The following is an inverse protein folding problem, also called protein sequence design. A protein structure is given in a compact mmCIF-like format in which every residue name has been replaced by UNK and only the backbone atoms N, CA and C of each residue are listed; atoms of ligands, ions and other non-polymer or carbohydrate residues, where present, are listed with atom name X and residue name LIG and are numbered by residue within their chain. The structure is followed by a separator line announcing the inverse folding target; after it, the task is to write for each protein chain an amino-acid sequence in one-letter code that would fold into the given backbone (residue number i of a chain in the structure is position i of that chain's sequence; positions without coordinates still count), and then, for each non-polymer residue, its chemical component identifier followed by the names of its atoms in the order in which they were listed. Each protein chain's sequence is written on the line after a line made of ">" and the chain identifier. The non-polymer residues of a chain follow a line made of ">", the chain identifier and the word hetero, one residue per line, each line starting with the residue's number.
data_IF_888870648856
#
_entry.id   IF_888870648856
#
_cell.length_a   1.000
_cell.length_b   1.000
_cell.length_c   1.000
_cell.angle_alpha   90.00
_cell.angle_beta   90.00
_cell.angle_gamma   90.00
#
_symmetry.space_group_name_H-M   'P 1'
#
loop_
_entity.id
_entity.type
_entity.pdbx_description
1 polymer ?
#
# COMPACT_ATOMS: atom_id res chain seq x y z
N UNK A 1 16.12 1.36 1.94
CA UNK A 1 16.87 -0.10 1.10
C UNK A 1 15.60 -0.89 0.69
N UNK A 2 14.95 -1.26 1.85
CA UNK A 2 13.53 -1.92 1.65
C UNK A 2 12.53 -1.61 1.56
N UNK A 3 12.33 -0.25 2.03
CA UNK A 3 11.37 0.64 1.39
C UNK A 3 11.10 0.95 0.11
N UNK A 4 12.45 1.73 -0.71
CA UNK A 4 12.82 1.77 -1.83
C UNK A 4 12.58 0.87 -2.71
N UNK A 5 13.08 -0.65 -2.42
CA UNK A 5 12.83 -2.00 -3.07
C UNK A 5 11.01 -1.83 -3.46
N UNK A 6 10.45 -1.73 -2.31
CA UNK A 6 8.99 -1.96 -2.61
C UNK A 6 8.01 -0.95 -3.55
N UNK A 7 8.98 0.01 -3.22
CA UNK A 7 8.08 1.30 -4.13
C UNK A 7 8.44 1.30 -5.32
N UNK A 8 9.82 0.98 -5.81
CA UNK A 8 10.17 1.01 -7.14
C UNK A 8 10.46 -0.02 -8.09
N UNK A 9 9.41 -1.25 -7.43
CA UNK A 9 9.36 -2.62 -8.09
C UNK A 9 9.90 -3.49 -8.61
N UNK A 10 11.10 -3.26 -7.81
CA UNK A 10 12.38 -4.15 -7.82
C UNK A 10 12.52 -5.66 -7.20
N UNK A 11 11.90 -6.65 -7.41
CA UNK A 11 12.04 -7.55 -6.24
C UNK A 11 13.13 -8.43 -6.35
N UNK A 12 14.02 -8.58 -4.93
CA UNK A 12 14.87 -9.50 -5.12
C UNK A 12 14.88 -10.82 -5.48
N UNK A 13 15.94 -11.31 -6.32
CA UNK A 13 15.85 -13.01 -6.50
C UNK A 13 15.16 -13.73 -5.63
N UNK A 14 15.43 -13.85 -4.24
CA UNK A 14 15.03 -14.47 -3.25
C UNK A 14 14.58 -12.91 -2.05
N UNK A 15 13.13 -14.19 -1.46
CA UNK A 15 12.31 -13.27 -0.20
C UNK A 15 13.67 -12.66 0.96
N UNK A 16 12.93 -11.19 0.86
CA UNK A 16 13.83 -10.33 2.17
C UNK A 16 13.16 -10.44 3.23
N UNK A 17 13.52 -10.04 4.51
CA UNK A 17 12.81 -10.53 6.07
C UNK A 17 11.59 -9.68 5.45
N UNK A 18 11.02 -9.25 5.07
CA UNK A 18 9.92 -8.20 5.19
C UNK A 18 8.37 -9.17 4.73
N UNK A 19 9.58 -9.92 3.70
CA UNK A 19 8.57 -10.32 2.49
C UNK A 19 8.20 -11.87 3.45
N UNK A 20 9.80 -12.55 4.10
CA UNK A 20 9.71 -13.51 5.01
C UNK A 20 8.27 -13.38 6.01
N UNK A 21 8.23 -11.95 6.69
CA UNK A 21 7.46 -12.08 7.83
C UNK A 21 5.82 -11.85 7.49
N UNK A 22 6.06 -11.36 6.00
CA UNK A 22 4.62 -11.23 5.44
C UNK A 22 3.82 -12.82 5.24
N UNK A 23 4.79 -13.74 4.44
CA UNK A 23 4.57 -15.15 4.20
C UNK A 23 4.21 -15.42 6.04
N UNK A 24 4.74 -15.17 6.79
CA UNK A 24 4.77 -16.19 8.11
C UNK A 24 3.67 -15.65 9.11
N UNK A 25 3.24 -14.20 8.82
CA UNK A 25 1.75 -14.01 8.85
C UNK A 25 0.64 -14.05 8.35
N UNK A 26 1.06 -14.29 7.13
CA UNK A 26 0.01 -15.36 6.05
C UNK A 26 -0.43 -16.62 6.91
N UNK A 27 1.11 -17.99 7.31
CA UNK A 27 0.81 -18.99 7.24
C UNK A 27 0.27 -19.12 8.99
N UNK A 28 0.13 -18.02 9.99
CA UNK A 28 -0.44 -18.02 11.04
C UNK A 28 -2.20 -17.18 11.05
N UNK A 29 -2.62 -16.87 9.88
CA UNK A 29 -3.87 -16.60 9.52
C UNK A 29 -3.86 -14.49 10.69
N UNK A 30 -2.74 -14.41 10.57
CA UNK A 30 -2.33 -12.72 11.05
C UNK A 30 -2.56 -11.52 9.94
N UNK A 31 -3.14 -10.31 9.89
CA UNK A 31 -3.07 -9.63 9.05
C UNK A 31 -2.66 -8.44 10.00
N UNK A 32 -2.36 -7.59 9.09
CA UNK A 32 -1.76 -6.26 9.60
C UNK A 32 -2.75 -5.06 9.31
N UNK A 33 -3.33 -5.11 10.21
CA UNK A 33 -4.39 -3.80 10.15
C UNK A 33 -4.37 -2.36 10.05
N UNK A 34 -3.42 -2.22 10.66
CA UNK A 34 -2.41 -0.58 10.51
C UNK A 34 -1.36 -0.55 10.82
N UNK A 35 -0.65 0.38 10.91
CA UNK A 35 0.73 0.81 11.21
C UNK A 35 0.63 2.03 11.83
N UNK A 36 0.85 2.63 12.92
CA UNK A 36 0.72 3.99 13.74
C UNK A 36 2.32 4.32 14.34
N UNK A 37 2.65 5.67 13.70
CA UNK A 37 3.71 6.33 14.26
C UNK A 37 3.39 6.89 15.69
N UNK A 38 3.49 6.32 17.05
CA UNK A 38 2.80 6.67 17.70
C UNK A 38 3.33 7.84 18.72
N UNK A 39 4.97 7.94 19.02
CA UNK A 39 5.67 8.48 19.56
C UNK A 39 7.02 9.09 18.89
N UNK A 40 7.79 10.04 19.78
CA UNK A 40 9.03 11.00 19.43
C UNK A 40 9.29 11.48 20.98
N UNK A 41 10.54 10.60 21.10
CA UNK A 41 11.51 10.79 22.62
C UNK A 41 12.77 10.77 22.55
N UNK A 42 13.35 11.98 23.09
CA UNK A 42 14.85 12.03 22.45
C UNK A 42 15.16 12.20 20.73
N UNK A 43 14.56 12.66 20.18
CA UNK A 43 14.22 12.64 18.51
C UNK A 43 14.62 11.12 17.86
N UNK A 44 13.95 10.08 18.54
CA UNK A 44 13.75 8.64 18.01
C UNK A 44 12.23 8.53 18.26
N UNK A 45 12.57 8.16 17.45
CA UNK A 45 10.57 7.93 16.42
C UNK A 45 10.31 6.28 16.88
N UNK A 46 9.25 6.45 17.64
CA UNK A 46 8.35 5.28 17.68
C UNK A 46 7.25 4.62 16.54
N UNK A 47 7.14 3.36 16.42
CA UNK A 47 6.08 2.89 15.87
C UNK A 47 5.29 1.30 16.35
N UNK A 48 4.26 1.10 16.43
CA UNK A 48 3.38 -0.10 16.71
C UNK A 48 2.83 -0.74 15.01
N UNK A 49 2.76 -1.71 15.11
CA UNK A 49 2.30 -2.49 14.18
C UNK A 49 0.71 -3.52 14.88
N UNK A 50 -0.33 -2.88 14.53
CA UNK A 50 -1.41 -3.64 14.88
C UNK A 50 -1.69 -4.64 13.92
N UNK A 51 -2.01 -5.58 14.90
CA UNK A 51 -2.10 -6.82 14.07
C UNK A 51 -3.36 -8.11 14.19
N UNK A 52 -4.36 -8.02 13.66
CA UNK A 52 -5.58 -9.12 13.80
C UNK A 52 -5.50 -10.28 13.63
N UNK A 53 -5.91 -10.83 13.87
CA UNK A 53 -5.71 -12.67 14.13
C UNK A 53 -7.16 -13.18 14.90
N UNK A 54 -8.01 -13.59 13.93
CA UNK A 54 -9.12 -13.77 14.43
C UNK A 54 -10.27 -12.26 14.89
N UNK A 55 -10.71 -12.56 16.08
CA UNK A 55 -11.02 -11.44 17.40
C UNK A 55 -10.20 -11.04 18.06
N UNK A 56 -8.89 -11.09 18.28
CA UNK A 56 -7.94 -10.84 18.70
C UNK A 56 -6.81 -10.11 17.94
N UNK A 57 -6.55 -8.83 18.83
CA UNK A 57 -5.69 -7.82 18.31
C UNK A 57 -4.56 -7.52 18.99
N UNK A 58 -3.46 -7.55 18.52
CA UNK A 58 -2.13 -7.95 19.13
C UNK A 58 -0.97 -6.21 18.59
N UNK A 59 -0.17 -5.89 19.32
CA UNK A 59 0.64 -4.10 19.50
C UNK A 59 1.70 -4.90 19.23
N UNK A 60 2.71 -4.74 18.21
CA UNK A 60 3.69 -5.04 18.08
C UNK A 60 4.92 -4.01 17.57
N UNK A 61 5.82 -3.87 19.14
CA UNK A 61 6.42 -2.73 19.20
C UNK A 61 8.00 -2.72 17.84
N UNK A 62 7.67 -1.58 17.15
CA UNK A 62 8.58 -1.81 15.81
C UNK A 62 9.28 -0.27 15.58
N UNK A 63 10.30 0.09 15.22
CA UNK A 63 11.10 1.07 14.69
C UNK A 63 10.07 1.52 12.87
N UNK A 64 9.55 3.00 12.63
CA UNK A 64 9.18 3.26 12.45
C UNK A 64 9.54 2.65 10.50
N UNK A 65 10.73 2.83 10.11
CA UNK A 65 10.86 2.40 8.97
C UNK A 65 10.82 0.73 8.63
N UNK A 66 11.08 -0.10 9.66
CA UNK A 66 10.59 -1.76 9.54
C UNK A 66 9.28 -1.64 9.38
N UNK A 67 8.06 -0.85 10.56
CA UNK A 67 6.23 -0.75 10.06
C UNK A 67 6.28 -0.33 9.07
N UNK A 68 6.59 0.85 8.31
CA UNK A 68 6.66 1.34 6.85
C UNK A 68 6.97 0.23 5.45
N UNK A 69 7.91 -0.71 5.95
CA UNK A 69 8.32 -1.76 5.20
C UNK A 69 7.43 -2.77 4.98
N UNK A 70 7.39 -2.96 5.88
CA UNK A 70 6.04 -4.02 5.83
C UNK A 70 4.80 -3.18 5.48
N UNK A 71 4.43 -2.22 5.65
CA UNK A 71 2.99 -2.06 5.67
C UNK A 71 2.69 -2.20 3.94
N UNK A 72 3.96 -1.01 3.27
CA UNK A 72 3.83 -1.24 1.87
C UNK A 72 3.80 -2.43 1.14
N UNK A 73 4.24 -3.68 1.88
CA UNK A 73 4.05 -4.79 1.28
C UNK A 73 2.43 -5.97 1.27
N UNK A 74 2.02 -5.60 2.08
CA UNK A 74 0.75 -5.85 2.67
C UNK A 74 -0.50 -4.38 2.46
N UNK A 75 -0.08 -3.48 1.84
CA UNK A 75 -0.87 -2.67 1.42
C UNK A 75 -1.76 -2.12 2.73
N UNK A 76 -1.15 -2.15 3.85
CA UNK A 76 -2.08 -1.80 5.57
C UNK A 76 -1.47 -0.29 5.36
N UNK A 77 -2.65 0.30 5.58
CA UNK A 77 -2.72 1.89 5.86
C UNK A 77 -1.86 2.25 7.38
N UNK A 78 -1.35 3.48 7.11
CA UNK A 78 -0.06 4.07 8.21
C UNK A 78 -0.74 5.15 8.33
N UNK A 79 -0.78 5.25 10.17
CA UNK A 79 -1.18 6.71 10.54
C UNK A 79 -0.01 7.18 11.56
N UNK A 80 -0.34 8.61 11.90
CA UNK A 80 1.04 8.84 12.75
C UNK A 80 -0.17 9.46 13.78
N UNK A 81 0.37 9.18 15.40
CA UNK A 81 -0.16 10.47 16.49
C UNK A 81 -0.07 12.18 15.86
N UNK A 82 -1.06 12.60 16.32
CA UNK A 82 -1.07 14.29 16.56
C UNK A 82 0.07 14.88 16.92
N UNK A 83 0.89 14.26 18.49
CA UNK A 83 1.92 14.48 18.86
C UNK A 83 2.82 14.57 17.90
N UNK A 84 3.71 13.81 17.18
CA UNK A 84 4.19 13.34 16.43
C UNK A 84 4.00 14.22 15.08
N UNK A 85 2.79 15.00 14.42
CA UNK A 85 2.97 15.63 13.52
C UNK A 85 2.54 17.00 14.05
N UNK A 86 2.54 16.99 15.31
CA UNK A 86 2.91 18.48 16.31
C UNK A 86 4.21 18.94 16.35
N UNK A 87 5.35 18.21 16.51
CA UNK A 87 6.21 17.91 17.06
C UNK A 87 7.29 18.22 15.66
N UNK A 88 7.07 17.30 14.69
CA UNK A 88 7.96 16.59 13.54
C UNK A 88 7.13 17.02 12.05
N UNK A 89 6.11 17.06 12.40
CA UNK A 89 5.46 17.55 10.90
C UNK A 89 5.63 18.35 10.08
N UNK A 90 5.79 18.66 8.74
CA UNK A 90 6.02 20.15 8.18
C UNK A 90 4.52 20.76 6.96
N UNK A 91 4.32 21.79 8.05
CA UNK A 91 3.32 22.36 6.31
C UNK A 91 3.80 22.37 4.60
N UNK A 92 3.13 21.78 4.14
CA UNK A 92 4.11 21.59 3.17
C UNK A 92 3.27 23.21 2.18
N UNK A 93 3.14 24.34 2.36
CA UNK A 93 2.46 25.39 1.39
C UNK A 93 3.20 25.22 0.10
N UNK A 94 2.68 24.77 -0.60
CA UNK A 94 2.45 24.84 -2.16
C UNK A 94 3.96 23.95 -2.59
N UNK A 95 4.29 23.84 -4.02
CA UNK A 95 5.48 23.60 -4.36
C UNK A 95 6.74 23.22 -3.87
N UNK A 96 7.05 24.23 -2.86
CA UNK A 96 8.15 24.48 -2.49
C UNK A 96 8.29 23.86 -1.11
N UNK A 97 8.71 22.57 -1.48
CA UNK A 97 9.77 21.53 -0.81
C UNK A 97 11.20 22.25 0.33
N UNK A 98 11.23 21.93 1.14
CA UNK A 98 12.23 22.72 2.04
C UNK A 98 13.43 21.95 1.93
N UNK A 99 14.67 22.83 1.79
CA UNK A 99 15.95 22.86 1.17
C UNK A 99 16.64 20.98 2.02
N UNK A 100 16.84 20.25 1.36
CA UNK A 100 17.16 18.85 1.91
C UNK A 100 16.58 18.01 1.33
N UNK A 101 15.08 17.89 1.40
CA UNK A 101 13.86 17.28 1.18
C UNK A 101 14.19 16.62 -1.05
N UNK A 102 14.83 17.92 -1.29
CA UNK A 102 14.49 18.00 -2.95
C UNK A 102 14.97 16.54 -3.48
N UNK A 103 16.35 16.31 -2.94
CA UNK A 103 16.93 15.16 -3.39
C UNK A 103 16.18 14.13 -3.32
N UNK A 104 15.58 13.98 -1.93
CA UNK A 104 14.50 12.21 -1.99
C UNK A 104 13.26 12.56 -2.64
N UNK A 105 13.01 13.85 -2.53
CA UNK A 105 11.57 13.93 -3.18
C UNK A 105 11.60 13.65 -4.98
N UNK A 106 12.42 14.21 -6.14
CA UNK A 106 13.15 13.68 -7.14
C UNK A 106 12.82 12.29 -7.39
N UNK A 107 13.63 11.83 -6.71
CA UNK A 107 13.59 9.57 -6.48
C UNK A 107 12.12 9.91 -6.47
N UNK A 108 11.09 10.05 -5.47
CA UNK A 108 9.63 9.86 -5.52
C UNK A 108 9.15 10.16 -6.74
N UNK A 109 9.23 11.18 -7.03
CA UNK A 109 8.63 11.72 -8.69
C UNK A 109 9.22 11.01 -9.67
N UNK A 110 9.98 10.32 -9.91
CA UNK A 110 10.73 9.68 -10.58
C UNK A 110 9.58 8.62 -10.29
N UNK A 111 9.39 7.61 -9.31
CA UNK A 111 8.98 6.35 -9.07
C UNK A 111 7.12 6.72 -9.59
N UNK A 112 6.53 8.17 -9.10
CA UNK A 112 5.27 8.32 -9.82
C UNK A 112 5.46 8.51 -10.94
N UNK A 113 5.95 8.68 -12.02
CA UNK A 113 5.87 8.51 -13.03
C UNK A 113 5.89 7.45 -13.51
N UNK A 114 6.15 6.46 -12.78
CA UNK A 114 6.33 4.66 -13.19
C UNK A 114 4.65 4.21 -12.23
N UNK A 115 3.95 4.72 -13.02
CA UNK A 115 2.55 4.02 -13.31
C UNK A 115 2.36 3.67 -11.89
N UNK A 116 1.55 4.03 -11.44
CA UNK A 116 0.27 3.34 -9.55
C UNK A 116 -0.35 2.64 -10.63
N UNK A 117 0.40 1.25 -10.77
CA UNK A 117 -0.61 0.56 -11.03
C UNK A 117 -1.90 0.00 -9.60
N UNK A 118 -2.51 -0.11 -9.50
CA UNK A 118 -3.20 -0.26 -8.47
C UNK A 118 -3.74 -1.87 -8.73
N UNK A 119 -3.32 -2.53 -8.04
CA UNK A 119 -3.21 -4.26 -8.29
C UNK A 119 -5.46 -4.58 -8.48
N UNK A 120 -5.35 -4.52 -9.59
CA UNK A 120 -6.76 -4.64 -10.25
C UNK A 120 -7.27 -5.63 -9.40
N UNK A 121 -8.28 -6.13 -9.09
CA UNK A 121 -8.85 -6.89 -8.09
C UNK A 121 -8.64 -8.14 -8.67
N UNK A 122 -8.29 -9.61 -8.56
CA UNK A 122 -8.42 -10.58 -9.01
C UNK A 122 -9.60 -10.34 -10.39
N UNK A 123 -9.74 -10.86 -11.22
CA UNK A 123 -10.92 -10.31 -12.67
C UNK A 123 -11.64 -11.61 -12.04
N UNK A 124 -12.49 -11.56 -11.82
CA UNK A 124 -13.92 -12.38 -11.45
C UNK A 124 -15.20 -11.50 -12.28
N UNK A 125 -15.98 -12.74 -12.46
CA UNK A 125 -17.02 -12.80 -13.65
C UNK A 125 -17.88 -11.24 -13.16
N UNK A 126 -18.23 -11.28 -11.56
CA UNK A 126 -18.87 -10.24 -10.69
C UNK A 126 -18.09 -8.94 -11.14
N UNK A 127 -16.89 -8.64 -10.73
CA UNK A 127 -16.33 -7.47 -11.22
C UNK A 127 -16.22 -7.33 -12.92
N UNK A 128 -16.19 -8.13 -13.52
CA UNK A 128 -16.33 -7.99 -15.17
C UNK A 128 -17.99 -7.43 -15.29
N UNK A 129 -19.07 -8.03 -14.35
CA UNK A 129 -20.29 -7.80 -14.89
C UNK A 129 -20.82 -5.92 -14.71
N UNK A 130 -20.06 -5.78 -13.06
CA UNK A 130 -20.14 -4.20 -12.46
C UNK A 130 -19.61 -2.91 -13.65
N UNK A 131 -18.61 -3.63 -14.34
CA UNK A 131 -17.87 -3.05 -15.69
C UNK A 131 -18.75 -2.87 -16.85
N UNK A 132 -19.16 -3.86 -16.90
CA UNK A 132 -20.48 -3.80 -17.96
C UNK A 132 -21.52 -3.23 -17.87
N UNK A 133 -22.38 -3.75 -16.82
CA UNK A 133 -23.33 -2.16 -16.35
C UNK A 133 -22.40 -0.75 -16.45
N UNK A 134 -21.82 -0.13 -15.78
CA UNK A 134 -21.03 1.29 -15.74
C UNK A 134 -20.78 0.81 -17.49
N UNK A 135 -20.27 0.48 -18.03
CA UNK A 135 -19.63 1.00 -19.45
C UNK A 135 -21.23 1.16 -20.15
N UNK A 136 -22.40 0.76 -20.04
CA UNK A 136 -23.79 0.29 -20.89
C UNK A 136 -23.87 1.74 -20.05
N UNK A 137 -24.52 2.52 -19.26
CA UNK A 137 -24.36 3.43 -18.81
C UNK A 137 -23.85 4.38 -19.12
N UNK A 138 -22.62 4.84 -19.55
CA UNK A 138 -22.25 5.58 -19.76
C UNK A 138 -21.81 5.67 -21.38
N UNK A 139 -22.87 4.78 -21.90
CA UNK A 139 -23.54 4.76 -23.40
C UNK A 139 -21.75 4.80 -24.57
N UNK A 140 -21.06 3.69 -23.38
CA UNK A 140 -19.38 3.19 -24.05
C UNK A 140 -19.61 2.00 -24.20
N UNK A 141 -20.38 1.97 -25.88
CA UNK A 141 -20.93 0.52 -26.28
C UNK A 141 -19.59 -0.21 -26.73
N UNK A 142 -18.43 0.44 -27.08
CA UNK A 142 -17.51 -0.44 -27.40
C UNK A 142 -16.78 -1.16 -26.47
N UNK A 143 -16.28 -0.61 -25.38
CA UNK A 143 -15.70 -1.28 -23.97
C UNK A 143 -17.07 -2.27 -23.63
N UNK A 144 -18.34 -2.10 -24.12
CA UNK A 144 -19.61 -2.76 -23.28
C UNK A 144 -19.33 -4.81 -23.80
N UNK A 145 -18.46 -4.09 -25.47
CA UNK A 145 -18.97 -5.53 -26.56
C UNK A 145 -17.95 -6.50 -25.63
N UNK A 146 -16.41 -5.71 -25.85
CA UNK A 146 -15.23 -6.30 -25.01
C UNK A 146 -15.66 -6.93 -23.36
N UNK A 147 -15.89 -6.28 -22.83
CA UNK A 147 -16.41 -7.26 -21.74
C UNK A 147 -17.55 -8.32 -21.46
N UNK A 148 -18.22 -7.63 -22.01
CA UNK A 148 -19.58 -8.95 -22.52
C UNK A 148 -18.45 -10.64 -23.33
N UNK A 149 -17.55 -10.40 -24.41
CA UNK A 149 -16.62 -11.26 -24.57
C UNK A 149 -15.86 -12.02 -23.58
N UNK A 150 -15.10 -10.88 -22.82
CA UNK A 150 -14.77 -11.51 -21.87
C UNK A 150 -15.21 -12.33 -20.76
N UNK A 151 -16.41 -12.16 -20.38
CA UNK A 151 -17.23 -12.83 -19.83
C UNK A 151 -17.26 -13.84 -20.27
N UNK A 152 -18.10 -14.05 -21.39
CA UNK A 152 -18.09 -15.07 -22.24
C UNK A 152 -16.92 -16.05 -22.30
N UNK A 153 -15.92 -16.06 -22.13
CA UNK A 153 -14.82 -16.69 -22.20
C UNK A 153 -14.31 -17.52 -20.60
N UNK A 154 -14.87 -16.92 -19.90
CA UNK A 154 -14.47 -17.38 -17.83
C UNK A 154 -15.83 -18.15 -18.02
N UNK A 155 -17.16 -18.00 -18.15
CA UNK A 155 -17.80 -18.56 -18.07
C UNK A 155 -18.19 -19.93 -18.67
N UNK A 156 -17.32 -20.16 -19.56
CA UNK A 156 -17.38 -21.37 -20.41
C UNK A 156 -15.69 -22.27 -19.78
N UNK A 157 -14.97 -21.33 -19.33
CA UNK A 157 -13.99 -22.53 -18.32
C UNK A 157 -14.29 -22.76 -16.68
#
# INVERSE_FOLDING_TARGET
>A
TAIYMELYDEPPPRPICYDLVRTVLGQVNAKVERIVISDLEDDTFYAQIILKQGSSEFEVDSRPSDAIALALRVAAPIFASDAVLDAAGLEVEGEEIPLGLEEDMELFEAADEAELVVPEEPESVVTLQKQLEAAVSQEDYEKAAKLRDKIGRMDAE
#
